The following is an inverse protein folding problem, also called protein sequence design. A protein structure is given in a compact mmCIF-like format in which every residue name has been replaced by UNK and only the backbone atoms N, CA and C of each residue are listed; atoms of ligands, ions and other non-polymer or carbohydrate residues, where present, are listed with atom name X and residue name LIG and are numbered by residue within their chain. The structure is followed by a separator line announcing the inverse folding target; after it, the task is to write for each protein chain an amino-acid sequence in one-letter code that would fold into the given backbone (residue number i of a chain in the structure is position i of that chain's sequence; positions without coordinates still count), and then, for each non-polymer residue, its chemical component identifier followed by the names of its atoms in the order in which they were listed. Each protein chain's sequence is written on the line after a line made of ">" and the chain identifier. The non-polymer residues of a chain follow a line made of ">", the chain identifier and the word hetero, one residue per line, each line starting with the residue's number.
data_IF_360608683064
#
_entry.id   IF_360608683064
#
_cell.length_a   1.000
_cell.length_b   1.000
_cell.length_c   1.000
_cell.angle_alpha   90.00
_cell.angle_beta   90.00
_cell.angle_gamma   90.00
#
_symmetry.space_group_name_H-M   'P 1'
#
loop_
_entity.id
_entity.type
_entity.pdbx_description
1 polymer ?
#
# COMPACT_ATOMS: atom_id res chain seq x y z
N UNK A 1 6.29 13.25 -4.24
CA UNK A 1 6.79 11.84 -3.78
C UNK A 1 7.04 11.84 -2.41
N UNK A 2 6.20 11.03 -2.16
CA UNK A 2 5.74 10.50 -0.75
C UNK A 2 5.96 9.38 -0.09
N UNK A 3 6.97 8.59 -0.82
CA UNK A 3 7.16 7.25 -0.29
C UNK A 3 7.97 7.14 0.63
N UNK A 4 7.48 6.31 2.03
CA UNK A 4 8.35 6.55 2.98
C UNK A 4 9.36 5.24 2.80
N UNK A 5 10.68 5.99 2.61
CA UNK A 5 11.74 4.87 2.08
C UNK A 5 12.27 4.05 3.20
N UNK A 6 12.13 4.30 4.66
CA UNK A 6 12.13 3.17 5.35
C UNK A 6 11.15 2.34 6.21
N UNK A 7 10.28 2.59 5.36
CA UNK A 7 8.47 1.35 5.59
C UNK A 7 9.22 0.02 6.25
N UNK A 8 8.41 -0.58 7.14
CA UNK A 8 9.19 -1.74 7.63
C UNK A 8 8.82 -2.73 6.29
N UNK A 9 9.52 -3.67 5.91
CA UNK A 9 9.53 -4.92 5.08
C UNK A 9 8.40 -6.07 5.65
N UNK A 10 7.49 -6.61 5.00
CA UNK A 10 7.16 -7.68 5.15
C UNK A 10 7.63 -8.58 6.54
N UNK A 11 8.71 -8.87 6.06
CA UNK A 11 9.62 -9.74 6.88
C UNK A 11 9.62 -9.29 8.55
N UNK A 12 10.27 -8.13 8.42
CA UNK A 12 10.20 -7.34 9.75
C UNK A 12 8.96 -6.99 10.49
N UNK A 13 7.57 -7.29 9.70
CA UNK A 13 6.48 -7.20 10.27
C UNK A 13 5.74 -8.78 11.05
N UNK A 14 6.52 -9.93 9.81
CA UNK A 14 5.77 -11.24 10.21
C UNK A 14 6.46 -11.34 11.57
N UNK A 15 7.76 -11.01 11.74
CA UNK A 15 8.92 -11.09 12.84
C UNK A 15 8.61 -10.62 14.20
N UNK A 16 6.84 -9.52 14.29
CA UNK A 16 6.49 -8.79 15.38
C UNK A 16 5.41 -8.98 15.66
N UNK A 17 4.58 -9.92 14.90
CA UNK A 17 3.34 -10.28 15.00
C UNK A 17 2.59 -11.62 15.57
N UNK A 18 1.53 -11.86 16.28
CA UNK A 18 0.91 -12.83 17.17
C UNK A 18 0.82 -14.09 15.59
N UNK A 19 0.66 -15.24 16.29
CA UNK A 19 -0.03 -15.95 15.36
C UNK A 19 -1.26 -15.96 14.87
N UNK A 20 -2.42 -14.61 15.18
CA UNK A 20 -3.73 -14.39 14.09
C UNK A 20 -3.32 -12.77 14.36
N UNK A 21 -2.29 -12.23 14.66
CA UNK A 21 -2.35 -10.77 14.07
C UNK A 21 -2.42 -10.14 13.08
N UNK A 22 -2.13 -9.12 12.80
CA UNK A 22 -1.86 -8.16 11.50
C UNK A 22 -1.96 -6.80 11.47
N UNK A 23 -1.18 -5.92 11.08
CA UNK A 23 -0.63 -4.82 10.98
C UNK A 23 -0.79 -4.39 9.68
N UNK A 24 -1.28 -2.86 9.53
CA UNK A 24 -1.12 -2.27 8.28
C UNK A 24 0.13 -1.35 8.30
N UNK A 25 0.82 -1.56 7.25
CA UNK A 25 2.23 -0.66 7.36
C UNK A 25 1.76 0.40 6.23
N UNK A 26 2.24 2.29 6.44
CA UNK A 26 1.99 2.90 5.72
C UNK A 26 3.20 2.76 4.30
N UNK A 27 3.39 2.84 3.65
CA UNK A 27 4.34 3.19 2.55
C UNK A 27 4.42 4.55 1.72
N UNK A 28 3.59 5.17 1.78
CA UNK A 28 3.47 6.66 0.97
C UNK A 28 2.39 7.30 1.54
N UNK A 29 2.28 8.77 1.76
CA UNK A 29 1.35 9.49 2.25
C UNK A 29 1.71 10.83 2.18
N UNK A 30 0.13 11.00 0.90
CA UNK A 30 0.48 12.59 0.26
C UNK A 30 -0.79 13.21 1.33
N UNK A 31 -1.06 14.58 1.86
CA UNK A 31 -1.31 15.30 2.62
C UNK A 31 -1.97 16.57 2.30
N UNK A 32 -3.40 17.19 2.23
CA UNK A 32 -3.47 18.43 1.55
C UNK A 32 -4.99 18.68 2.00
N UNK A 33 -4.94 19.72 2.89
CA UNK A 33 -6.33 19.64 3.79
C UNK A 33 -7.66 19.61 2.67
N UNK A 34 -8.35 19.19 2.89
CA UNK A 34 -8.99 18.30 3.90
C UNK A 34 -8.60 16.65 3.64
N UNK A 35 -7.65 16.64 2.51
CA UNK A 35 -7.50 15.09 2.39
C UNK A 35 -6.33 14.82 2.62
N UNK A 36 -6.36 13.58 3.41
CA UNK A 36 -5.29 12.42 3.19
C UNK A 36 -5.27 11.24 2.70
N UNK A 37 -4.55 11.10 1.85
CA UNK A 37 -4.20 9.54 0.71
C UNK A 37 -3.04 8.94 1.56
N UNK A 38 -3.26 7.44 1.24
CA UNK A 38 -1.97 6.59 1.78
C UNK A 38 -2.31 5.79 1.36
N UNK A 39 -0.73 5.21 1.01
CA UNK A 39 -0.74 3.94 0.65
C UNK A 39 -0.37 2.77 1.84
N UNK A 40 -1.53 1.95 2.46
CA UNK A 40 -1.17 0.43 2.88
C UNK A 40 -0.77 -0.57 2.22
N UNK A 41 0.03 -1.46 3.44
CA UNK A 41 0.18 -2.74 2.99
C UNK A 41 0.01 -3.35 4.08
N UNK A 42 -0.91 -4.46 4.11
CA UNK A 42 -1.42 -5.41 5.26
C UNK A 42 -0.42 -6.65 5.37
N UNK A 43 -0.30 -6.54 6.72
CA UNK A 43 0.56 -8.21 6.78
C UNK A 43 -0.18 -8.94 7.47
N UNK A 44 -0.19 -10.60 7.87
CA UNK A 44 -0.90 -11.02 8.68
C UNK A 44 -0.55 -12.19 9.01
N UNK A 45 -0.80 -12.92 9.98
CA UNK A 45 -0.92 -14.28 10.37
C UNK A 45 -2.44 -14.70 10.17
N UNK A 46 -2.34 -16.09 9.39
CA UNK A 46 -3.75 -17.13 10.19
C UNK A 46 -3.20 -18.47 10.06
N UNK A 47 -2.81 -18.78 11.94
CA UNK A 47 -2.12 -19.70 12.11
C UNK A 47 -0.55 -19.26 11.99
N UNK A 48 -0.20 -20.13 11.94
CA UNK A 48 1.41 -20.39 11.16
C UNK A 48 1.69 -19.55 9.96
N UNK A 49 0.22 -19.83 9.20
CA UNK A 49 0.78 -18.96 7.67
C UNK A 49 0.72 -17.64 7.72
N UNK A 50 1.96 -17.21 7.09
CA UNK A 50 2.02 -15.42 7.22
C UNK A 50 1.35 -15.17 5.84
N UNK A 51 0.69 -14.49 5.42
CA UNK A 51 0.32 -13.81 4.04
C UNK A 51 0.81 -12.37 3.96
N UNK A 52 0.96 -11.78 2.92
CA UNK A 52 0.91 -10.38 2.60
C UNK A 52 -0.06 -9.69 1.64
N UNK A 53 -1.05 -8.72 1.78
CA UNK A 53 -2.06 -8.35 0.80
C UNK A 53 -1.11 -7.31 -0.17
N UNK A 54 -1.74 -6.95 -1.63
CA UNK A 54 -1.35 -5.90 -2.27
C UNK A 54 -1.60 -4.77 -1.65
N UNK A 55 -0.95 -3.51 -2.06
CA UNK A 55 -0.69 -2.02 -0.94
C UNK A 55 -2.28 -1.67 -1.71
N UNK A 56 -3.00 -0.75 -0.52
CA UNK A 56 -4.48 -0.60 -1.25
C UNK A 56 -4.26 1.13 -0.76
N UNK A 57 -4.45 1.86 -1.81
CA UNK A 57 -5.13 3.24 -1.77
C UNK A 57 -6.19 3.71 -0.51
N UNK A 58 -6.17 4.36 0.38
CA UNK A 58 -7.15 4.95 1.14
C UNK A 58 -7.18 6.20 1.43
N UNK A 59 -8.12 6.96 0.99
CA UNK A 59 -8.26 8.67 1.13
C UNK A 59 -9.16 9.14 2.28
N UNK A 60 -8.93 9.64 3.21
CA UNK A 60 -9.47 9.94 3.97
C UNK A 60 -9.92 11.86 3.81
N UNK A 61 -11.11 11.57 4.01
CA UNK A 61 -12.14 13.06 3.91
C UNK A 61 -12.53 13.63 5.00
N UNK A 62 -12.31 13.18 5.86
CA UNK A 62 -13.43 13.19 7.40
C UNK A 62 -13.01 15.18 7.55
N UNK A 63 -12.09 15.63 7.39
CA UNK A 63 -11.66 17.01 7.63
C UNK A 63 -12.62 17.96 6.98
N UNK A 64 -13.27 17.21 5.84
CA UNK A 64 -13.78 18.00 5.19
C UNK A 64 -15.18 17.97 5.62
N UNK A 65 -15.61 19.92 5.35
CA UNK A 65 -16.87 20.21 5.93
C UNK A 65 -18.38 19.23 5.31
N UNK A 66 -18.75 18.13 6.13
CA UNK A 66 -20.10 17.63 6.08
C UNK A 66 -19.29 16.22 5.71
N UNK A 67 -18.03 15.94 5.77
CA UNK A 67 -17.37 14.59 5.26
C UNK A 67 -17.63 13.29 6.18
N UNK A 68 -18.44 13.65 7.45
CA UNK A 68 -18.45 12.68 8.46
C UNK A 68 -20.19 12.04 7.95
N UNK A 69 -20.64 13.21 7.03
CA UNK A 69 -22.33 12.25 6.82
C UNK A 69 -22.56 11.43 5.68
N UNK A 70 -21.57 11.17 4.73
CA UNK A 70 -21.95 10.39 3.56
C UNK A 70 -21.54 9.17 3.57
N UNK A 71 -22.11 8.47 2.70
CA UNK A 71 -21.51 7.16 2.46
C UNK A 71 -20.69 6.37 1.02
N UNK A 72 -21.15 8.12 0.51
CA UNK A 72 -20.48 8.18 -1.13
C UNK A 72 -19.02 9.25 -0.92
N UNK A 73 -18.21 9.21 -1.38
CA UNK A 73 -17.13 10.31 -2.05
C UNK A 73 -17.53 10.95 -2.21
N UNK A 74 -17.64 12.80 -1.65
CA UNK A 74 -18.42 13.67 -2.15
C UNK A 74 -17.17 14.65 -2.06
N UNK A 75 -16.48 15.78 -2.80
CA UNK A 75 -15.79 16.38 -2.91
C UNK A 75 -16.64 17.84 -3.17
N UNK A 76 -16.40 18.95 -2.43
CA UNK A 76 -17.05 20.28 -2.58
C UNK A 76 -16.44 21.00 -3.90
N UNK A 77 -16.51 21.96 -4.11
CA UNK A 77 -16.29 22.63 -5.45
C UNK A 77 -15.48 23.22 -5.03
N UNK A 78 -14.71 23.92 -4.05
CA UNK A 78 -13.74 24.44 -3.49
C UNK A 78 -12.00 23.83 -3.43
N UNK A 79 -12.65 22.28 -3.15
CA UNK A 79 -11.76 21.58 -2.69
C UNK A 79 -11.47 20.24 -4.38
N UNK A 80 -11.99 20.43 -5.31
CA UNK A 80 -11.51 19.63 -6.29
C UNK A 80 -10.43 19.79 -7.27
N UNK A 81 -9.71 20.71 -6.92
CA UNK A 81 -8.25 21.13 -7.60
C UNK A 81 -7.70 20.32 -6.70
N UNK A 82 -7.63 20.62 -5.05
CA UNK A 82 -6.90 19.77 -3.99
C UNK A 82 -7.01 18.15 -4.58
N UNK A 83 -8.14 17.64 -4.40
CA UNK A 83 -8.36 16.36 -4.52
C UNK A 83 -7.83 16.24 -5.60
N UNK A 84 -8.10 16.34 -6.76
CA UNK A 84 -7.03 16.16 -7.84
C UNK A 84 -5.70 15.93 -7.81
N UNK A 85 -5.28 16.93 -7.55
CA UNK A 85 -3.59 17.19 -7.19
C UNK A 85 -3.27 15.35 -6.02
N UNK A 86 -3.86 15.49 -4.78
CA UNK A 86 -4.00 14.29 -4.03
C UNK A 86 -4.28 12.81 -4.67
N UNK A 87 -4.62 12.80 -5.77
CA UNK A 87 -5.28 11.09 -6.37
C UNK A 87 -3.58 11.30 -7.64
N UNK A 88 -3.58 12.35 -8.21
CA UNK A 88 -2.52 12.36 -9.02
C UNK A 88 -1.45 11.67 -8.54
N UNK A 89 -0.94 12.19 -7.09
CA UNK A 89 0.09 12.40 -6.23
C UNK A 89 0.37 10.63 -5.78
N UNK A 90 -0.63 10.41 -5.09
CA UNK A 90 -0.88 8.93 -4.46
C UNK A 90 -0.46 7.74 -5.25
N UNK A 91 -1.63 8.16 -6.58
CA UNK A 91 -1.53 6.99 -7.73
C UNK A 91 -0.31 7.48 -8.20
N UNK A 92 0.79 8.16 -8.33
CA UNK A 92 1.86 7.99 -8.84
C UNK A 92 2.89 7.23 -8.09
N UNK A 93 2.42 7.31 -6.93
CA UNK A 93 3.55 6.83 -6.19
C UNK A 93 3.10 5.20 -5.70
N UNK A 94 2.07 5.05 -6.16
CA UNK A 94 1.55 3.00 -5.75
C UNK A 94 2.08 2.92 -7.27
N UNK A 95 1.67 3.87 -8.41
CA UNK A 95 2.27 2.78 -9.63
C UNK A 95 4.06 2.53 -9.40
N UNK A 96 4.60 3.35 -8.47
CA UNK A 96 6.01 3.11 -8.54
C UNK A 96 6.51 1.83 -7.57
N UNK A 97 5.43 1.97 -6.76
CA UNK A 97 5.46 0.99 -5.50
C UNK A 97 5.60 -0.48 -6.13
N UNK A 98 3.87 -0.36 -6.68
CA UNK A 98 3.50 -1.56 -7.34
C UNK A 98 4.24 -1.76 -8.51
N UNK A 99 4.65 -1.05 -9.17
CA UNK A 99 6.34 -1.70 -10.52
C UNK A 99 7.21 -2.24 -9.99
N UNK A 100 7.47 -2.01 -8.67
CA UNK A 100 8.95 -2.40 -7.74
C UNK A 100 8.53 -4.07 -7.35
N UNK A 101 7.16 -3.92 -7.23
CA UNK A 101 6.79 -5.43 -5.79
C UNK A 101 6.35 -6.39 -7.75
N UNK A 102 6.24 -5.82 -8.87
CA UNK A 102 6.18 -6.74 -9.90
C UNK A 102 7.34 -7.18 -10.82
N UNK A 103 8.38 -6.52 -10.57
CA UNK A 103 9.38 -6.69 -10.59
C UNK A 103 10.13 -7.74 -9.83
N UNK A 104 10.44 -7.27 -8.48
CA UNK A 104 10.37 -8.48 -7.79
C UNK A 104 9.86 -9.96 -7.59
N UNK A 105 8.68 -9.89 -7.67
CA UNK A 105 7.79 -11.18 -8.36
C UNK A 105 8.36 -11.84 -9.67
N UNK A 106 8.59 -11.00 -10.14
CA UNK A 106 9.19 -11.67 -11.58
C UNK A 106 10.55 -12.31 -11.83
N UNK A 107 11.86 -11.99 -10.87
CA UNK A 107 13.04 -11.83 -10.92
C UNK A 107 12.96 -13.11 -10.00
N UNK A 108 12.13 -13.52 -8.58
CA UNK A 108 12.13 -14.50 -8.15
C UNK A 108 11.35 -15.77 -8.91
N UNK A 109 10.67 -15.58 -9.57
CA UNK A 109 10.14 -16.76 -10.30
C UNK A 109 11.09 -17.09 -11.59
N UNK A 110 11.27 -15.93 -12.26
CA UNK A 110 12.52 -16.66 -12.72
C UNK A 110 13.98 -17.31 -12.58
N UNK A 111 14.47 -16.99 -11.03
CA UNK A 111 15.55 -17.56 -10.46
C UNK A 111 15.31 -18.94 -10.03
N UNK A 112 13.58 -19.14 -9.36
CA UNK A 112 12.72 -20.97 -8.98
C UNK A 112 13.42 -21.68 -10.29
N UNK A 113 12.58 -20.86 -11.90
CA UNK A 113 12.78 -21.45 -12.51
C UNK A 113 14.13 -22.42 -13.03
N UNK A 114 15.02 -21.41 -13.12
CA UNK A 114 16.41 -21.59 -13.44
C UNK A 114 17.09 -22.41 -11.55
N UNK A 115 16.45 -22.66 -10.67
CA UNK A 115 17.06 -23.66 -9.68
C UNK A 115 16.38 -25.33 -10.40
N UNK A 116 15.28 -25.48 -10.85
CA UNK A 116 14.58 -26.65 -11.01
C UNK A 116 15.14 -26.98 -12.21
N UNK A 117 15.88 -26.89 -13.14
CA UNK A 117 16.28 -26.87 -14.70
C UNK A 117 17.77 -27.06 -14.15
N UNK A 118 18.76 -26.83 -12.61
CA UNK A 118 19.61 -26.96 -12.66
C UNK A 118 19.68 -28.45 -11.63
N UNK A 119 18.99 -28.90 -10.74
CA UNK A 119 18.06 -30.41 -10.50
C UNK A 119 18.14 -31.44 -11.25
N UNK A 120 17.33 -30.99 -12.50
CA UNK A 120 17.18 -32.06 -13.38
C UNK A 120 18.45 -32.68 -14.00
N UNK A 121 19.24 -32.18 -14.52
CA UNK A 121 20.36 -32.46 -14.96
C UNK A 121 21.44 -33.39 -14.20
#
# INVERSE_FOLDING_TARGET
>A
MTIIVNAPTSEQVSAKLDENGGESTILAQVERAPFKAQILRYDGHDGEEFFTDLPRIEIDCSDQDGGEMFVDLTILPDYVETFAEVVNEIVSDYRAIASRCKLLARNESEIRTSADYRESL
#
